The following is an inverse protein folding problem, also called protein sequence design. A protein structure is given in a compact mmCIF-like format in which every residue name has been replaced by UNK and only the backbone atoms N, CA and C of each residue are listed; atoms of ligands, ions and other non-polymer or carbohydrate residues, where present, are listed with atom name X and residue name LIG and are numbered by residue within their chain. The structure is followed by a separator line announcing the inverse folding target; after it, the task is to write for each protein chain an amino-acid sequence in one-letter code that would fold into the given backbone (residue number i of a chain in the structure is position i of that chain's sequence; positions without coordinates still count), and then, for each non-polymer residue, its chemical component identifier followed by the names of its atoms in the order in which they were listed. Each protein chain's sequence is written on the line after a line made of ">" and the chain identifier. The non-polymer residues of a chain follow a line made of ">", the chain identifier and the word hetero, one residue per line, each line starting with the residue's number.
data_IF_663791837987
#
_entry.id   IF_663791837987
#
_cell.length_a   1.000
_cell.length_b   1.000
_cell.length_c   1.000
_cell.angle_alpha   90.00
_cell.angle_beta   90.00
_cell.angle_gamma   90.00
#
_symmetry.space_group_name_H-M   'P 1'
#
loop_
_entity.id
_entity.type
_entity.pdbx_description
1 polymer ?
#
# COMPACT_ATOMS: atom_id res chain seq x y z
N UNK A 1 -6.26 -13.90 3.53
CA UNK A 1 -5.82 -13.70 1.95
C UNK A 1 -6.45 -12.83 0.99
N UNK A 2 -7.16 -12.82 0.40
CA UNK A 2 -7.70 -12.05 -0.74
C UNK A 2 -7.63 -10.79 -0.37
N UNK A 3 -8.66 -10.26 0.34
CA UNK A 3 -8.61 -8.90 0.99
C UNK A 3 -7.36 -8.25 1.36
N UNK A 4 -6.58 -8.81 2.17
CA UNK A 4 -5.37 -8.34 2.50
C UNK A 4 -4.42 -8.07 1.68
N UNK A 5 -4.10 -9.20 0.28
CA UNK A 5 -3.55 -9.02 -1.10
C UNK A 5 -3.98 -7.44 -1.57
N UNK A 6 -5.77 -7.62 -1.66
CA UNK A 6 -5.70 -6.28 -2.44
C UNK A 6 -5.61 -5.21 -2.19
N UNK A 7 -6.29 -5.09 -0.82
CA UNK A 7 -6.12 -3.94 0.06
C UNK A 7 -4.51 -3.59 -0.17
N UNK A 8 -3.46 -4.24 0.20
CA UNK A 8 -1.81 -4.25 0.32
C UNK A 8 -1.72 -3.59 -1.37
N UNK A 9 -1.81 -4.25 -2.27
CA UNK A 9 -1.62 -3.80 -3.81
C UNK A 9 -2.36 -2.70 -3.73
N UNK A 10 -3.55 -2.01 -3.36
CA UNK A 10 -3.45 -1.28 -3.46
C UNK A 10 -2.96 0.44 -2.78
N UNK A 11 -2.65 0.22 -1.75
CA UNK A 11 -1.93 0.74 -0.60
C UNK A 11 -0.58 1.12 -1.28
N UNK A 12 0.28 0.22 -2.04
CA UNK A 12 1.28 -0.03 -2.42
C UNK A 12 1.31 1.10 -3.71
N UNK A 13 -0.02 1.05 -4.46
CA UNK A 13 -0.06 1.66 -5.89
C UNK A 13 -0.55 3.28 -5.68
N UNK A 14 -1.28 3.48 -4.45
CA UNK A 14 -0.77 4.82 -4.16
C UNK A 14 0.52 5.47 -3.40
N UNK A 15 1.23 4.57 -2.91
CA UNK A 15 2.54 5.12 -3.04
C UNK A 15 3.71 4.92 -4.24
N UNK A 16 3.54 4.52 -5.61
CA UNK A 16 3.82 4.51 -6.44
C UNK A 16 3.47 5.99 -7.61
N UNK A 17 2.41 6.22 -7.23
CA UNK A 17 1.69 7.70 -7.71
C UNK A 17 2.22 9.17 -7.01
N UNK A 18 2.35 8.41 -5.70
CA UNK A 18 2.88 9.60 -4.82
C UNK A 18 4.22 10.02 -4.52
N UNK A 19 5.50 9.26 -4.84
CA UNK A 19 6.45 9.37 -4.58
C UNK A 19 7.50 9.08 -6.00
N UNK A 20 8.32 10.16 -6.12
CA UNK A 20 9.58 9.61 -6.76
C UNK A 20 10.57 8.32 -6.91
N UNK A 21 10.54 7.68 -8.46
CA UNK A 21 11.27 6.42 -7.99
C UNK A 21 12.98 6.24 -7.91
N UNK A 22 13.39 6.01 -6.94
CA UNK A 22 14.94 5.98 -6.61
C UNK A 22 15.56 4.84 -6.52
N UNK A 23 16.68 4.72 -8.00
CA UNK A 23 17.59 3.58 -8.11
C UNK A 23 18.84 4.28 -8.34
N UNK A 24 20.14 3.62 -8.01
CA UNK A 24 21.36 3.90 -8.02
C UNK A 24 22.06 3.44 -9.07
N UNK A 25 20.88 3.23 -10.15
CA UNK A 25 21.62 3.12 -11.20
C UNK A 25 21.31 3.80 -12.47
N UNK A 26 22.11 4.60 -13.14
CA UNK A 26 21.80 5.89 -14.07
C UNK A 26 21.93 4.53 -15.41
N UNK A 27 22.11 3.45 -15.21
CA UNK A 27 21.97 2.46 -16.09
C UNK A 27 20.86 1.66 -16.51
N UNK A 28 19.64 1.25 -15.47
CA UNK A 28 19.08 0.28 -15.63
C UNK A 28 17.52 0.83 -16.70
N UNK A 29 17.38 -0.32 -17.37
CA UNK A 29 16.42 -0.41 -18.74
C UNK A 29 14.88 -0.23 -18.35
N UNK A 30 14.99 -0.48 -17.41
CA UNK A 30 13.48 0.02 -16.65
C UNK A 30 13.03 1.33 -16.19
N UNK A 31 13.84 2.47 -16.92
CA UNK A 31 12.77 3.43 -16.58
C UNK A 31 11.68 4.03 -17.16
N UNK A 32 10.74 3.53 -17.64
CA UNK A 32 9.81 3.98 -18.46
C UNK A 32 7.97 3.06 -17.55
N UNK A 33 8.45 2.41 -16.90
CA UNK A 33 7.50 1.17 -16.18
C UNK A 33 6.67 2.21 -14.51
N UNK A 34 7.66 2.76 -14.35
CA UNK A 34 7.54 3.45 -12.41
C UNK A 34 6.86 4.90 -13.00
N UNK A 35 7.23 5.10 -14.48
CA UNK A 35 6.86 7.00 -14.15
C UNK A 35 5.94 7.48 -14.45
N UNK A 36 4.81 6.64 -14.86
CA UNK A 36 3.43 7.15 -15.02
C UNK A 36 2.36 6.18 -14.58
N UNK A 37 2.10 5.75 -13.49
CA UNK A 37 0.93 4.85 -12.86
C UNK A 37 0.02 6.37 -13.53
N UNK A 38 -1.17 5.88 -14.30
CA UNK A 38 -2.15 6.65 -14.02
C UNK A 38 -3.03 7.09 -13.24
N UNK A 39 -3.74 7.97 -12.91
CA UNK A 39 -4.53 8.42 -12.05
C UNK A 39 -5.79 7.19 -11.96
N UNK A 40 -6.19 6.53 -13.28
CA UNK A 40 -7.43 5.94 -13.36
C UNK A 40 -7.18 4.35 -12.61
N UNK A 41 -5.99 3.94 -13.10
CA UNK A 41 -5.19 2.62 -12.73
C UNK A 41 -5.22 2.80 -11.05
N UNK A 42 -5.27 3.64 -10.56
CA UNK A 42 -4.59 4.01 -9.19
C UNK A 42 -6.11 4.20 -8.40
N UNK A 43 -7.00 4.74 -9.25
CA UNK A 43 -8.81 4.93 -8.71
C UNK A 43 -9.12 3.62 -8.80
N UNK A 44 -8.90 2.57 -9.78
CA UNK A 44 -9.28 0.76 -9.90
C UNK A 44 -8.70 0.31 -8.97
N UNK A 45 -7.42 0.05 -8.63
CA UNK A 45 -7.11 -0.16 -7.51
C UNK A 45 -7.45 0.01 -6.10
N UNK A 46 -7.84 0.99 -5.66
CA UNK A 46 -8.59 1.38 -4.68
C UNK A 46 -10.08 1.29 -4.29
N UNK A 47 -10.83 1.53 -5.81
CA UNK A 47 -12.11 0.60 -5.38
C UNK A 47 -11.88 -0.52 -5.46
N UNK A 48 -11.23 -1.33 -6.54
CA UNK A 48 -11.62 -2.87 -5.79
C UNK A 48 -10.50 -2.90 -4.85
N UNK A 49 -9.71 -2.58 -3.83
CA UNK A 49 -9.23 -2.70 -2.94
C UNK A 49 -10.36 -2.23 -1.83
N UNK A 50 -10.92 -1.17 -1.96
CA UNK A 50 -11.99 -1.05 -0.80
C UNK A 50 -13.09 -1.85 -1.03
N UNK A 51 -13.92 -2.51 -2.15
CA UNK A 51 -14.50 -3.21 -2.48
C UNK A 51 -14.47 -4.62 -1.64
N UNK A 52 -13.51 -4.84 -1.82
CA UNK A 52 -12.54 -6.19 -1.23
C UNK A 52 -12.64 -6.71 0.89
N UNK A 53 -12.37 -5.29 0.66
CA UNK A 53 -12.21 -4.36 2.12
C UNK A 53 -14.03 -4.62 2.84
N UNK A 54 -14.97 -4.38 2.14
CA UNK A 54 -16.33 -4.05 2.28
C UNK A 54 -16.61 -5.51 2.84
N UNK A 55 -16.67 -6.42 2.44
CA UNK A 55 -16.61 -8.09 2.37
C UNK A 55 -16.26 -8.39 3.63
N UNK A 56 -15.61 -7.86 4.45
CA UNK A 56 -15.55 -8.23 5.74
C UNK A 56 -16.55 -7.30 7.12
N UNK A 57 -17.15 -6.66 6.27
CA UNK A 57 -17.77 -6.00 7.27
C UNK A 57 -17.50 -3.92 6.86
N UNK A 58 -18.55 -2.73 7.65
CA UNK A 58 -18.23 -1.87 7.22
C UNK A 58 -17.53 -1.42 8.60
N UNK A 59 -17.87 -2.06 9.84
CA UNK A 59 -16.73 -1.61 10.92
C UNK A 59 -15.27 -1.92 10.29
N UNK A 60 -15.16 -3.41 10.26
CA UNK A 60 -13.88 -3.36 10.21
C UNK A 60 -12.94 -3.10 8.67
N UNK A 61 -14.06 -2.79 7.49
CA UNK A 61 -13.36 -2.14 6.46
C UNK A 61 -12.67 -0.72 6.94
N UNK A 62 -13.48 -0.16 7.47
CA UNK A 62 -12.82 1.66 8.22
C UNK A 62 -11.91 1.58 9.36
N UNK A 63 -11.61 0.12 10.41
CA UNK A 63 -10.70 0.60 11.02
C UNK A 63 -9.56 0.25 10.51
N UNK A 64 -9.55 -1.05 9.47
CA UNK A 64 -8.47 -1.61 8.68
C UNK A 64 -7.88 -0.17 7.46
N UNK A 65 -8.83 0.35 7.13
CA UNK A 65 -8.48 1.12 6.15
C UNK A 65 -7.79 2.39 7.36
N UNK A 66 -8.29 2.68 8.37
CA UNK A 66 -7.67 3.95 8.69
C UNK A 66 -5.93 3.28 9.60
N UNK A 67 -5.87 2.67 9.61
CA UNK A 67 -4.48 1.64 9.95
C UNK A 67 -3.42 1.78 8.65
N UNK A 68 -4.29 1.22 7.97
CA UNK A 68 -3.70 1.25 6.03
C UNK A 68 -3.01 2.74 6.16
N UNK A 69 -3.81 3.84 6.23
CA UNK A 69 -3.66 4.79 6.14
C UNK A 69 -2.23 5.67 6.97
N UNK A 70 -2.44 5.62 8.17
CA UNK A 70 -1.56 5.38 9.52
C UNK A 70 -0.12 5.13 8.87
N UNK A 71 -0.30 3.67 8.38
CA UNK A 71 1.25 3.39 7.93
C UNK A 71 1.41 4.01 6.78
N UNK A 72 0.91 4.01 5.29
CA UNK A 72 1.21 4.74 4.20
C UNK A 72 1.92 6.38 4.43
N UNK A 73 1.11 6.95 5.86
CA UNK A 73 1.70 8.10 6.40
C UNK A 73 3.37 8.15 6.79
N UNK A 74 3.19 7.37 7.98
CA UNK A 74 4.39 7.03 8.36
C UNK A 74 5.53 6.68 7.45
N UNK A 75 5.49 5.54 6.77
CA UNK A 75 6.22 4.81 5.22
C UNK A 75 6.33 5.66 4.24
N UNK A 76 5.71 6.86 4.33
CA UNK A 76 6.16 7.59 2.95
C UNK A 76 7.08 8.83 3.94
N UNK A 77 6.71 9.36 4.90
CA UNK A 77 7.65 10.14 5.52
C UNK A 77 9.16 9.33 5.97
N UNK A 78 9.14 8.11 6.24
CA UNK A 78 10.02 7.94 6.72
C UNK A 78 10.69 7.11 5.36
N UNK A 79 10.81 6.77 4.03
CA UNK A 79 11.11 6.72 2.81
C UNK A 79 11.66 8.03 2.41
N UNK A 80 11.10 8.74 2.39
CA UNK A 80 11.06 10.40 1.74
C UNK A 80 12.37 10.80 2.77
N UNK A 81 12.27 10.61 3.77
CA UNK A 81 13.39 11.47 5.06
C UNK A 81 14.96 10.60 4.57
N UNK A 82 14.55 9.23 3.86
CA UNK A 82 15.70 8.10 3.96
C UNK A 82 16.63 8.23 2.93
N UNK A 83 15.71 8.28 1.45
CA UNK A 83 16.02 7.69 0.38
C UNK A 83 15.36 8.90 -0.46
N UNK A 84 14.01 9.91 0.21
CA UNK A 84 14.05 11.01 -1.18
C UNK A 84 12.93 10.49 -1.99
N UNK A 85 12.66 8.91 -2.03
CA UNK A 85 11.32 8.70 -2.68
C UNK A 85 11.15 6.61 -2.37
N UNK A 86 10.97 6.45 -3.08
CA UNK A 86 10.94 4.89 -3.14
C UNK A 86 11.10 4.19 -4.45
N UNK A 87 12.22 2.55 -3.72
CA UNK A 87 12.31 1.62 -4.56
C UNK A 87 11.79 0.39 -4.83
N UNK A 88 12.33 -0.28 -5.94
CA UNK A 88 11.06 -1.88 -6.04
C UNK A 88 10.79 -2.35 -4.65
N UNK A 89 12.15 -2.60 -4.07
CA UNK A 89 12.03 -3.35 -2.57
C UNK A 89 11.37 -3.00 -1.55
N UNK A 90 11.12 -1.39 -1.34
CA UNK A 90 10.68 -0.80 -0.67
C UNK A 90 9.20 -0.87 -0.75
N UNK A 91 8.46 -1.21 -1.94
CA UNK A 91 6.83 -1.31 -2.35
C UNK A 91 6.96 -2.80 -2.21
N UNK A 92 7.95 -3.92 -2.31
CA UNK A 92 7.45 -5.01 -1.97
C UNK A 92 7.24 -4.94 -0.22
N UNK A 93 8.31 -4.68 0.03
CA UNK A 93 7.87 -4.10 2.10
C UNK A 93 7.08 -3.26 2.46
N UNK A 94 6.47 -2.54 1.92
CA UNK A 94 5.41 -2.10 2.01
C UNK A 94 3.84 -2.68 1.89
N UNK A 95 3.86 -3.58 0.90
CA UNK A 95 2.99 -4.60 0.10
C UNK A 95 2.76 -5.58 1.74
N UNK A 96 4.00 -5.93 2.18
CA UNK A 96 3.76 -7.15 2.85
C UNK A 96 3.80 -6.73 4.32
N UNK A 97 4.32 -5.76 4.94
CA UNK A 97 4.08 -4.87 6.10
C UNK A 97 2.25 -4.34 6.08
N UNK A 98 1.72 -4.10 5.22
CA UNK A 98 0.39 -3.94 5.05
C UNK A 98 -0.24 -4.91 5.39
N UNK A 99 -0.24 -6.22 4.29
CA UNK A 99 -0.52 -7.83 4.58
C UNK A 99 -0.52 -8.14 6.22
N UNK A 100 0.37 -7.96 6.88
CA UNK A 100 0.66 -8.29 8.07
C UNK A 100 -0.18 -7.47 9.30
N UNK A 101 -0.08 -6.10 8.45
CA UNK A 101 -1.08 -5.13 9.96
C UNK A 101 -2.51 -5.45 10.03
N UNK A 102 -2.98 -5.61 8.19
CA UNK A 102 -4.68 -5.82 8.53
C UNK A 102 -4.28 -7.69 9.14
N UNK A 103 -3.89 -8.88 8.71
CA UNK A 103 -4.10 -9.82 9.51
C UNK A 103 -4.13 -9.65 11.46
N UNK A 104 -3.00 -8.62 11.64
CA UNK A 104 -3.20 -8.40 13.32
C UNK A 104 -4.32 -7.58 13.77
N UNK A 105 -4.56 -6.26 12.26
CA UNK A 105 -6.22 -5.84 13.12
C UNK A 105 -7.31 -7.07 13.40
N UNK A 106 -7.04 -7.80 12.52
CA UNK A 106 -8.19 -8.96 11.91
C UNK A 106 -8.23 -9.70 13.31
N UNK A 107 -7.10 -9.93 13.72
CA UNK A 107 -6.74 -11.03 14.97
C UNK A 107 -7.02 -10.30 16.06
N UNK A 108 -6.68 -9.48 16.23
CA UNK A 108 -7.47 -8.02 17.80
C UNK A 108 -8.68 -8.02 17.53
N UNK A 109 -8.91 -7.99 17.06
CA UNK A 109 -10.81 -7.51 16.85
C UNK A 109 -11.71 -8.82 16.87
N UNK A 110 -11.28 -9.93 16.22
CA UNK A 110 -11.98 -11.53 16.73
C UNK A 110 -11.81 -12.06 18.19
N UNK A 111 -10.43 -11.51 18.32
CA UNK A 111 -9.75 -11.68 19.75
C UNK A 111 -10.30 -11.24 20.72
N UNK A 112 -11.26 -10.04 20.85
CA UNK A 112 -11.67 -9.06 21.20
C UNK A 112 -13.35 -9.45 21.23
N UNK A 113 -14.01 -9.88 20.44
CA UNK A 113 -15.52 -10.50 20.24
C UNK A 113 -15.55 -11.72 20.48
#
# INVERSE_FOLDING_TARGET
>A
IVVAYTASRALAATLIYDMPYVSDSDTSKSKPLASRQSSLEVSILLFTGGVTLLVLGIADAILISLVLVVFRLMFKRWLTKRIGGFTGDCLGAAQQLSELLIYLTMIGLYHSS
#
